data_IF_421140315105
#
_entry.id   IF_421140315105
#
_cell.length_a   1.000
_cell.length_b   1.000
_cell.length_c   1.000
_cell.angle_alpha   90.00
_cell.angle_beta   90.00
_cell.angle_gamma   90.00
#
_symmetry.space_group_name_H-M   'P 1'
#
loop_
_entity.id
_entity.type
_entity.pdbx_description
1 polymer ?
#
# COMPACT_ATOMS: atom_id res chain seq x y z
N UNK A 1 -16.75 -39.02 -54.77
CA UNK A 1 -16.11 -40.10 -53.40
C UNK A 1 -16.45 -39.50 -52.49
N UNK A 2 -16.91 -40.19 -51.64
CA UNK A 2 -17.48 -39.71 -50.24
C UNK A 2 -15.94 -39.53 -49.44
N UNK A 3 -16.91 -38.54 -48.86
CA UNK A 3 -15.04 -37.21 -48.25
C UNK A 3 -14.92 -38.95 -47.11
N UNK A 4 -13.33 -38.16 -47.16
CA UNK A 4 -12.35 -38.95 -46.22
C UNK A 4 -12.76 -38.95 -44.87
N UNK A 5 -14.00 -37.70 -44.64
CA UNK A 5 -14.38 -37.33 -42.81
C UNK A 5 -15.70 -38.96 -42.77
N UNK A 6 -16.43 -39.60 -43.67
CA UNK A 6 -17.62 -40.02 -43.55
C UNK A 6 -16.81 -41.46 -43.09
N UNK A 7 -15.57 -41.92 -43.70
CA UNK A 7 -15.32 -43.20 -43.42
C UNK A 7 -14.10 -43.19 -42.43
N UNK A 8 -13.63 -41.90 -41.85
CA UNK A 8 -13.12 -42.08 -40.47
C UNK A 8 -14.61 -41.87 -39.49
N UNK A 9 -15.64 -41.61 -39.43
CA UNK A 9 -16.66 -41.71 -38.33
C UNK A 9 -17.37 -43.27 -38.37
N UNK A 10 -16.94 -44.17 -40.05
CA UNK A 10 -17.32 -45.07 -39.73
C UNK A 10 -16.34 -46.18 -39.07
N UNK A 11 -15.31 -45.87 -38.93
CA UNK A 11 -14.12 -46.59 -38.08
C UNK A 11 -14.24 -46.51 -36.79
N UNK A 12 -14.82 -45.09 -35.91
CA UNK A 12 -14.95 -44.83 -34.86
C UNK A 12 -16.31 -45.47 -34.32
N UNK A 13 -17.52 -45.75 -35.15
CA UNK A 13 -18.68 -46.33 -34.73
C UNK A 13 -18.55 -47.30 -33.78
N UNK A 14 -17.78 -48.29 -33.74
CA UNK A 14 -17.72 -49.62 -32.59
C UNK A 14 -17.48 -48.74 -31.44
N UNK A 15 -16.41 -47.57 -31.24
CA UNK A 15 -15.91 -47.25 -29.89
C UNK A 15 -16.41 -46.05 -29.81
N UNK A 16 -17.87 -46.06 -30.43
CA UNK A 16 -18.98 -45.29 -29.88
C UNK A 16 -20.29 -45.92 -29.50
N UNK A 17 -20.24 -46.83 -29.96
CA UNK A 17 -21.27 -48.07 -29.03
C UNK A 17 -20.41 -48.50 -27.79
N UNK A 18 -19.62 -48.73 -28.07
CA UNK A 18 -18.90 -49.34 -26.31
C UNK A 18 -18.84 -48.35 -25.79
N UNK A 19 -18.46 -46.89 -25.75
CA UNK A 19 -18.65 -45.72 -24.94
C UNK A 19 -20.10 -45.39 -24.80
N UNK A 20 -21.10 -45.79 -25.20
CA UNK A 20 -22.37 -45.88 -24.85
C UNK A 20 -22.83 -46.60 -24.12
N UNK A 21 -22.53 -48.16 -24.18
CA UNK A 21 -22.27 -48.83 -23.18
C UNK A 21 -22.12 -48.87 -21.55
N UNK A 22 -21.00 -47.98 -21.67
CA UNK A 22 -19.88 -47.60 -20.63
C UNK A 22 -20.82 -46.30 -20.16
N UNK A 23 -20.96 -45.47 -21.13
CA UNK A 23 -21.75 -44.24 -20.33
C UNK A 23 -23.22 -44.18 -19.76
N UNK A 24 -23.90 -45.84 -20.33
CA UNK A 24 -25.74 -45.91 -19.71
C UNK A 24 -25.37 -46.47 -18.56
N UNK A 25 -24.04 -47.49 -18.17
CA UNK A 25 -23.98 -48.35 -17.48
C UNK A 25 -23.14 -47.42 -16.00
N UNK A 26 -22.64 -46.17 -16.29
CA UNK A 26 -22.14 -45.37 -15.58
C UNK A 26 -23.20 -44.54 -15.23
N UNK A 27 -24.31 -44.03 -15.92
CA UNK A 27 -24.83 -42.98 -15.77
C UNK A 27 -26.17 -44.02 -14.76
N UNK A 28 -26.49 -45.27 -15.53
CA UNK A 28 -27.49 -46.26 -14.43
C UNK A 28 -26.80 -46.61 -12.91
N UNK A 29 -25.56 -46.52 -12.64
CA UNK A 29 -24.71 -47.09 -11.53
C UNK A 29 -24.91 -45.31 -10.52
N UNK A 30 -24.91 -44.17 -11.52
CA UNK A 30 -24.61 -43.09 -10.44
C UNK A 30 -26.08 -42.71 -9.95
N UNK A 31 -27.12 -42.46 -11.07
CA UNK A 31 -28.64 -42.33 -10.77
C UNK A 31 -29.16 -43.64 -9.42
N UNK A 32 -28.70 -45.11 -9.41
CA UNK A 32 -28.92 -45.55 -8.60
C UNK A 32 -28.93 -44.93 -7.05
N UNK A 33 -27.55 -44.57 -6.86
CA UNK A 33 -26.89 -44.10 -6.30
C UNK A 33 -27.13 -43.19 -5.31
N UNK A 34 -27.86 -42.16 -6.44
CA UNK A 34 -28.69 -40.67 -6.17
C UNK A 34 -30.15 -40.76 -6.15
N UNK A 35 -30.94 -41.94 -6.42
CA UNK A 35 -32.14 -42.26 -5.80
C UNK A 35 -32.32 -41.75 -4.07
N UNK A 36 -31.45 -42.03 -3.40
CA UNK A 36 -31.41 -41.69 -2.20
C UNK A 36 -31.90 -40.51 -1.93
N UNK A 37 -31.75 -39.72 -2.91
CA UNK A 37 -31.03 -37.99 -2.13
C UNK A 37 -32.33 -37.59 -2.88
N UNK A 38 -33.42 -36.44 -2.55
CA UNK A 38 -34.02 -35.82 -3.29
C UNK A 38 -32.69 -34.62 -4.28
N UNK A 39 -33.40 -34.15 -5.27
CA UNK A 39 -32.90 -33.44 -6.35
C UNK A 39 -31.83 -31.62 -6.28
N UNK A 40 -32.85 -31.48 -4.86
CA UNK A 40 -32.44 -30.02 -4.51
C UNK A 40 -31.06 -30.08 -3.32
N UNK A 41 -31.01 -31.56 -2.90
CA UNK A 41 -29.36 -32.13 -1.80
C UNK A 41 -28.35 -32.13 -2.70
N UNK A 42 -28.55 -33.09 -4.00
CA UNK A 42 -27.62 -33.09 -4.86
C UNK A 42 -26.66 -31.64 -4.86
N UNK A 43 -27.63 -30.63 -5.57
CA UNK A 43 -27.50 -29.65 -6.21
C UNK A 43 -26.76 -28.80 -5.03
N UNK A 44 -27.30 -28.84 -3.46
CA UNK A 44 -26.76 -28.44 -2.77
C UNK A 44 -24.91 -29.15 -2.25
N UNK A 45 -25.15 -30.29 -2.25
CA UNK A 45 -23.84 -30.73 -2.23
C UNK A 45 -22.88 -30.12 -3.03
N UNK A 46 -23.27 -30.11 -4.61
CA UNK A 46 -22.42 -29.96 -5.45
C UNK A 46 -22.21 -28.60 -5.33
N UNK A 47 -22.86 -27.60 -5.40
CA UNK A 47 -22.25 -26.44 -4.79
C UNK A 47 -21.79 -25.94 -3.39
N UNK A 48 -22.17 -26.47 -2.36
CA UNK A 48 -20.92 -26.87 -1.09
C UNK A 48 -19.96 -27.69 -2.00
N UNK A 49 -19.43 -28.67 -2.52
CA UNK A 49 -18.13 -29.05 -2.69
C UNK A 49 -17.30 -28.60 -4.01
N UNK A 50 -18.09 -27.56 -4.98
CA UNK A 50 -17.41 -26.37 -5.46
C UNK A 50 -16.98 -25.87 -4.74
N UNK A 51 -17.85 -24.75 -3.86
CA UNK A 51 -17.22 -23.91 -2.90
C UNK A 51 -16.00 -24.09 -2.75
N UNK A 52 -15.98 -25.32 -1.90
CA UNK A 52 -15.05 -25.81 -0.48
C UNK A 52 -14.11 -26.20 -1.50
N UNK A 53 -13.44 -26.78 -2.72
CA UNK A 53 -12.29 -26.99 -3.99
C UNK A 53 -12.17 -25.60 -4.69
N UNK A 54 -12.72 -24.58 -4.34
CA UNK A 54 -12.46 -23.19 -4.55
C UNK A 54 -11.90 -22.68 -3.53
N UNK A 55 -12.67 -22.74 -2.34
CA UNK A 55 -11.72 -22.39 -1.04
C UNK A 55 -10.54 -23.29 -0.67
N UNK A 56 -10.29 -24.08 -1.02
CA UNK A 56 -9.42 -25.31 -0.89
C UNK A 56 -8.01 -24.63 -1.92
N UNK A 57 -8.40 -24.49 -3.13
CA UNK A 57 -7.78 -24.23 -4.15
C UNK A 57 -6.99 -22.43 -3.60
N UNK A 58 -7.97 -21.77 -3.55
CA UNK A 58 -7.67 -20.59 -3.25
C UNK A 58 -6.64 -20.46 -1.88
N UNK A 59 -6.81 -21.71 -0.81
CA UNK A 59 -5.95 -21.35 0.44
C UNK A 59 -4.88 -21.69 -0.13
N UNK A 60 -4.43 -22.94 -0.58
CA UNK A 60 -3.17 -23.60 -1.22
C UNK A 60 -2.49 -22.55 -1.79
N UNK A 61 -3.10 -22.24 -3.17
CA UNK A 61 -2.03 -21.34 -4.41
C UNK A 61 -2.43 -20.14 -4.14
N UNK A 62 -2.63 -19.19 -2.57
CA UNK A 62 -2.35 -18.08 -2.22
C UNK A 62 -0.96 -17.69 -2.02
N UNK A 63 -0.23 -16.05 -2.63
CA UNK A 63 1.11 -15.63 -2.34
C UNK A 63 1.59 -16.19 -1.24
N UNK A 64 1.04 -16.02 -0.10
CA UNK A 64 1.45 -16.88 1.26
C UNK A 64 1.97 -18.68 1.49
N UNK A 65 2.69 -18.83 1.83
CA UNK A 65 3.36 -19.84 2.18
C UNK A 65 2.71 -20.97 3.33
N UNK A 66 2.09 -21.82 3.37
CA UNK A 66 1.31 -22.46 5.05
C UNK A 66 2.21 -22.28 6.02
N UNK A 67 3.56 -22.40 6.15
CA UNK A 67 4.27 -22.19 6.80
C UNK A 67 4.51 -20.72 7.78
N UNK A 68 4.09 -20.33 6.91
CA UNK A 68 4.27 -18.60 7.33
C UNK A 68 2.80 -18.36 7.92
N UNK A 69 1.73 -19.09 7.59
CA UNK A 69 0.54 -18.86 8.54
C UNK A 69 0.67 -19.45 9.73
N UNK A 70 1.37 -21.03 9.45
CA UNK A 70 1.38 -21.69 11.36
C UNK A 70 2.30 -20.57 11.91
N UNK A 71 3.49 -20.15 11.23
CA UNK A 71 4.28 -19.32 11.78
C UNK A 71 3.52 -17.65 12.94
N UNK A 72 2.82 -17.32 12.08
CA UNK A 72 2.28 -15.96 12.42
C UNK A 72 1.18 -16.57 13.51
N UNK A 73 0.45 -17.33 13.23
CA UNK A 73 0.10 -18.11 14.43
C UNK A 73 0.17 -18.92 15.69
N UNK A 74 1.20 -19.42 15.27
CA UNK A 74 1.91 -19.72 16.56
C UNK A 74 3.01 -18.36 17.58
N UNK A 75 3.33 -17.35 16.25
CA UNK A 75 3.98 -16.29 17.14
C UNK A 75 2.61 -15.42 18.19
N UNK A 76 1.36 -15.51 17.36
CA UNK A 76 0.50 -14.86 18.56
C UNK A 76 -0.01 -15.10 19.49
N UNK A 77 -0.24 -16.53 19.86
CA UNK A 77 -0.16 -17.55 20.42
C UNK A 77 1.01 -17.60 21.69
N UNK A 78 2.25 -17.69 21.21
CA UNK A 78 3.18 -17.14 22.32
C UNK A 78 3.30 -16.12 22.92
N UNK A 79 2.98 -15.08 21.83
CA UNK A 79 3.13 -13.56 22.49
C UNK A 79 2.05 -13.47 23.56
N UNK A 80 1.06 -14.32 23.49
CA UNK A 80 -0.21 -14.29 24.29
C UNK A 80 0.44 -14.89 25.96
N UNK A 81 1.25 -15.19 25.98
CA UNK A 81 1.73 -16.12 27.43
C UNK A 81 2.25 -15.02 28.37
N UNK A 82 2.03 -15.19 29.37
CA UNK A 82 2.50 -13.81 30.32
C UNK A 82 3.83 -13.75 30.64
N UNK A 83 4.65 -14.97 30.16
CA UNK A 83 5.87 -14.74 30.69
C UNK A 83 7.26 -13.93 29.34
N UNK A 84 6.49 -14.30 28.35
CA UNK A 84 6.69 -13.78 27.19
C UNK A 84 6.04 -12.33 27.06
N UNK A 85 5.20 -11.82 27.36
CA UNK A 85 4.68 -10.51 27.67
C UNK A 85 5.22 -9.64 28.15
N UNK A 86 5.80 -10.03 29.43
CA UNK A 86 6.57 -9.44 30.62
C UNK A 86 8.55 -9.35 30.03
N UNK A 87 8.78 -9.90 29.85
CA UNK A 87 10.01 -10.10 28.79
C UNK A 87 9.78 -9.02 27.22
N UNK A 88 8.72 -8.67 26.73
CA UNK A 88 8.42 -7.53 25.71
C UNK A 88 8.05 -6.83 26.46
N UNK A 89 7.39 -6.47 28.16
CA UNK A 89 7.33 -4.91 28.42
C UNK A 89 8.64 -4.56 28.88
N UNK A 90 9.37 -5.17 29.20
CA UNK A 90 11.35 -5.04 29.73
C UNK A 90 11.69 -4.54 28.64
N UNK A 91 11.38 -4.95 27.59
CA UNK A 91 12.36 -4.55 26.30
C UNK A 91 11.76 -3.18 25.77
N UNK A 92 10.13 -3.17 25.90
CA UNK A 92 9.84 -1.88 25.18
C UNK A 92 10.07 -0.66 26.47
N UNK A 93 10.40 -1.42 28.15
CA UNK A 93 10.67 -0.31 28.89
C UNK A 93 11.98 -0.08 28.25
N UNK A 94 13.22 -1.01 28.67
CA UNK A 94 14.09 -0.30 27.71
C UNK A 94 14.67 0.41 26.23
N UNK A 95 13.81 -0.15 25.68
CA UNK A 95 13.72 1.36 24.32
C UNK A 95 13.24 2.10 24.78
N UNK A 96 12.08 2.47 25.69
CA UNK A 96 11.57 3.74 26.03
C UNK A 96 12.78 4.43 26.63
N UNK A 97 13.61 3.73 27.16
CA UNK A 97 14.28 4.55 28.15
C UNK A 97 15.46 4.88 27.28
N UNK A 98 16.56 3.95 26.31
CA UNK A 98 17.26 4.43 25.29
C UNK A 98 16.98 5.80 24.28
N UNK A 99 15.27 5.32 23.77
CA UNK A 99 15.11 6.37 23.22
C UNK A 99 15.10 7.51 23.79
N UNK A 100 14.45 7.58 25.16
CA UNK A 100 14.82 8.96 25.50
C UNK A 100 16.13 9.44 26.20
N UNK A 101 17.16 8.38 25.87
CA UNK A 101 18.74 8.36 26.35
C UNK A 101 19.09 9.35 24.98
N UNK A 102 18.97 8.94 23.62
CA UNK A 102 19.44 9.05 22.85
C UNK A 102 18.69 10.35 21.92
N UNK A 103 17.53 10.43 22.52
CA UNK A 103 16.70 11.84 21.77
C UNK A 103 16.85 13.01 23.16
N UNK A 104 18.22 13.06 23.23
CA UNK A 104 18.53 14.11 24.18
C UNK A 104 17.42 15.58 23.69
N UNK A 105 17.43 15.60 22.47
CA UNK A 105 16.61 17.05 22.22
C UNK A 105 14.96 17.00 22.24
N UNK A 106 14.58 16.00 23.15
CA UNK A 106 13.24 15.88 23.38
C UNK A 106 13.15 15.95 24.74
N UNK A 107 14.20 16.30 25.31
CA UNK A 107 14.05 17.21 26.85
C UNK A 107 14.15 18.84 26.80
N UNK A 108 12.95 18.83 26.72
CA UNK A 108 12.65 20.29 26.53
C UNK A 108 12.15 20.96 28.26
N UNK A 109 12.88 21.92 28.76
CA UNK A 109 12.45 22.03 29.90
C UNK A 109 11.14 22.96 30.17
N UNK A 110 10.07 22.72 29.44
CA UNK A 110 8.74 23.13 29.61
C UNK A 110 8.00 21.97 29.60
N UNK A 111 6.56 22.10 30.32
CA UNK A 111 5.51 21.49 30.40
C UNK A 111 5.14 21.16 29.01
N UNK A 112 4.74 20.31 28.31
CA UNK A 112 4.14 19.83 27.22
C UNK A 112 2.01 19.71 27.19
N UNK A 113 1.82 20.76 26.15
CA UNK A 113 0.16 20.78 25.69
C UNK A 113 -0.23 19.18 25.73
N UNK A 114 -1.40 18.86 27.05
CA UNK A 114 -1.52 17.25 26.74
C UNK A 114 -3.11 16.87 26.44
N UNK A 115 -3.95 18.24 26.97
CA UNK A 115 -5.61 18.32 26.35
C UNK A 115 -5.28 19.53 26.18
N UNK A 116 -6.86 19.76 25.11
CA UNK A 116 -7.43 21.45 24.55
C UNK A 116 -7.37 22.15 25.80
N UNK A 117 -6.82 23.33 25.79
CA UNK A 117 -7.09 24.35 26.77
C UNK A 117 -8.80 24.63 26.61
N UNK A 118 -9.05 24.80 28.06
CA UNK A 118 -10.95 24.63 28.75
C UNK A 118 -11.40 26.06 27.69
N UNK A 119 -10.37 27.11 27.42
CA UNK A 119 -10.53 28.52 26.99
C UNK A 119 -9.74 28.79 25.55
N UNK A 120 -10.06 29.43 24.48
CA UNK A 120 -9.38 29.45 23.54
C UNK A 120 -8.40 31.06 23.79
N UNK A 121 -6.92 30.96 23.51
CA UNK A 121 -6.02 31.28 23.47
C UNK A 121 -6.49 32.73 22.66
N UNK A 122 -6.11 34.02 22.99
CA UNK A 122 -6.13 35.03 21.81
C UNK A 122 -4.75 34.97 21.03
N UNK A 123 -5.06 35.17 19.62
CA UNK A 123 -4.04 35.07 18.90
C UNK A 123 -2.32 35.75 19.33
N UNK A 124 -2.73 36.94 19.73
CA UNK A 124 -1.18 37.34 20.83
C UNK A 124 -0.55 36.35 21.73
N UNK A 125 -1.05 35.43 22.35
CA UNK A 125 -1.08 34.50 23.91
C UNK A 125 -0.58 33.43 22.30
N UNK A 126 -1.30 33.10 21.60
CA UNK A 126 -0.37 31.94 20.71
C UNK A 126 0.89 32.19 19.75
N UNK A 127 0.96 33.31 19.36
CA UNK A 127 2.20 33.84 18.67
C UNK A 127 3.33 34.09 19.95
N UNK A 128 3.48 34.79 21.23
CA UNK A 128 3.80 34.51 21.96
C UNK A 128 4.38 32.93 22.35
N UNK A 129 3.45 31.96 22.62
CA UNK A 129 3.84 30.49 22.56
C UNK A 129 4.86 30.51 21.91
N UNK A 130 4.31 30.46 20.54
CA UNK A 130 4.94 30.05 19.29
C UNK A 130 6.72 30.64 18.77
N UNK A 131 7.10 31.70 19.35
CA UNK A 131 8.44 32.64 19.83
C UNK A 131 9.05 31.57 20.62
N UNK A 132 8.03 31.07 21.76
CA UNK A 132 8.88 30.62 23.13
C UNK A 132 9.67 29.06 22.55
N UNK A 133 9.07 28.41 21.35
CA UNK A 133 8.89 26.71 20.85
C UNK A 133 10.61 27.34 19.92
N UNK A 134 10.33 28.42 18.81
CA UNK A 134 11.20 28.71 17.85
C UNK A 134 12.60 29.24 18.55
N UNK A 135 12.43 29.44 20.03
CA UNK A 135 13.45 29.89 20.73
C UNK A 135 14.68 28.17 20.99
N UNK A 136 13.94 27.73 21.07
CA UNK A 136 13.98 26.28 21.38
C UNK A 136 15.08 25.17 20.29
N UNK A 137 15.11 26.19 19.39
CA UNK A 137 15.50 25.36 18.00
C UNK A 137 16.71 25.66 18.05
N UNK A 138 17.99 24.66 17.17
CA UNK A 138 19.06 24.73 17.46
C UNK A 138 19.83 26.10 16.36
N UNK A 139 21.08 26.29 16.39
CA UNK A 139 21.67 27.66 15.73
C UNK A 139 21.68 27.37 14.38
N UNK A 140 20.65 27.18 13.70
CA UNK A 140 21.06 26.75 12.02
C UNK A 140 21.21 28.11 11.70
N UNK A 141 20.61 29.00 11.50
CA UNK A 141 21.15 30.26 11.18
C UNK A 141 22.42 30.94 11.21
N UNK A 142 23.20 30.18 11.87
CA UNK A 142 25.07 30.03 11.94
C UNK A 142 25.63 29.26 10.79
N UNK A 143 25.39 28.39 10.24
CA UNK A 143 25.01 27.24 9.06
C UNK A 143 25.95 25.82 10.20
N UNK A 144 25.09 25.98 11.47
CA UNK A 144 25.70 24.66 12.08
C UNK A 144 25.00 23.21 12.05
N UNK A 145 23.82 23.20 11.38
CA UNK A 145 22.93 22.09 10.72
C UNK A 145 23.33 21.64 9.39
N UNK A 146 24.14 20.77 9.23
CA UNK A 146 24.34 20.26 7.90
C UNK A 146 22.65 19.51 7.28
N UNK A 147 22.71 19.95 5.99
CA UNK A 147 21.68 19.80 4.97
C UNK A 147 20.24 19.96 5.35
N UNK A 148 19.90 20.55 6.45
CA UNK A 148 18.33 20.72 7.52
C UNK A 148 17.71 21.87 6.90
N UNK A 149 18.63 23.14 6.14
CA UNK A 149 18.16 24.30 5.94
C UNK A 149 18.63 24.74 4.59
N UNK A 150 18.08 24.77 3.66
CA UNK A 150 18.94 24.80 2.28
C UNK A 150 19.35 26.46 1.98
N UNK A 151 18.51 27.22 2.31
CA UNK A 151 18.59 28.86 2.61
C UNK A 151 17.57 29.39 3.86
N UNK A 152 18.00 30.47 4.03
CA UNK A 152 17.74 31.08 5.60
C UNK A 152 17.91 32.35 5.18
N UNK A 153 17.54 33.13 4.35
CA UNK A 153 17.86 34.65 3.62
C UNK A 153 16.34 35.00 4.32
N UNK A 154 16.45 36.09 4.43
CA UNK A 154 15.00 36.92 5.18
C UNK A 154 14.22 37.16 3.72
N UNK A 155 14.58 37.66 3.15
CA UNK A 155 14.22 38.42 2.09
C UNK A 155 13.17 37.65 1.06
N UNK A 156 13.71 36.64 0.97
CA UNK A 156 13.27 35.03 0.68
C UNK A 156 12.32 34.36 1.38
N UNK A 157 12.16 34.21 2.75
CA UNK A 157 11.47 33.88 3.75
C UNK A 157 10.39 34.79 3.55
N UNK A 158 10.49 35.86 3.46
CA UNK A 158 9.24 36.88 3.32
C UNK A 158 8.51 37.15 2.38
N UNK A 159 9.10 36.67 1.15
CA UNK A 159 8.59 36.47 -0.48
C UNK A 159 7.62 35.52 -0.49
N UNK A 160 8.08 34.12 0.49
CA UNK A 160 7.67 32.72 0.47
C UNK A 160 6.39 32.59 1.31
N UNK A 161 6.44 33.13 2.42
CA UNK A 161 5.19 33.50 3.34
C UNK A 161 4.24 34.26 2.88
N UNK A 162 4.29 35.98 2.19
CA UNK A 162 3.13 35.94 1.49
C UNK A 162 2.15 35.32 0.72
N UNK A 163 3.62 34.46 -0.42
CA UNK A 163 3.25 33.76 -1.82
C UNK A 163 2.15 32.34 -0.62
N UNK A 164 2.27 32.56 0.46
CA UNK A 164 1.95 31.14 1.43
C UNK A 164 0.43 31.61 1.58
N UNK A 165 0.46 32.76 2.10
CA UNK A 165 -0.81 33.71 2.44
C UNK A 165 -1.71 33.81 1.53
N UNK A 166 -1.56 34.09 0.33
CA UNK A 166 -1.94 34.15 -1.16
C UNK A 166 -2.97 32.96 -1.36
N UNK A 167 -2.46 31.70 -0.86
CA UNK A 167 -2.80 30.85 -1.07
C UNK A 167 -3.03 29.44 -0.29
N UNK A 168 -3.36 30.52 1.21
CA UNK A 168 -3.36 29.48 2.21
C UNK A 168 -4.63 28.64 2.42
N UNK A 169 -5.67 29.04 2.09
CA UNK A 169 -6.79 28.01 1.64
C UNK A 169 -7.31 27.33 0.32
N UNK A 170 -6.39 27.16 -0.59
CA UNK A 170 -6.01 26.62 -1.39
C UNK A 170 -6.13 25.01 -1.30
N UNK A 171 -6.84 24.39 -2.40
CA UNK A 171 -7.01 22.82 -2.63
C UNK A 171 -7.04 22.32 -3.64
N UNK A 172 -5.53 21.32 -4.12
CA UNK A 172 -5.67 21.39 -5.44
C UNK A 172 -6.60 19.63 -6.02
N UNK A 173 -6.61 19.74 -4.84
CA UNK A 173 -7.62 18.45 -5.27
C UNK A 173 -9.30 19.27 -5.79
N UNK A 174 -9.94 20.22 -5.71
CA UNK A 174 -10.96 20.95 -6.17
C UNK A 174 -10.09 22.28 -7.62
N UNK A 175 -9.84 21.39 -8.55
CA UNK A 175 -9.49 22.58 -9.64
C UNK A 175 -10.11 23.01 -10.51
N UNK A 176 -11.36 23.07 -10.28
CA UNK A 176 -12.67 24.00 -10.89
C UNK A 176 -12.58 25.43 -9.46
N UNK A 177 -12.32 24.77 -8.79
CA UNK A 177 -12.66 25.94 -7.70
C UNK A 177 -10.82 26.79 -7.74
N UNK A 178 -10.21 26.30 -7.76
CA UNK A 178 -8.56 26.67 -7.65
C UNK A 178 -7.85 26.67 -9.35
N UNK A 179 -8.60 27.26 -9.98
CA UNK A 179 -7.61 26.92 -11.44
C UNK A 179 -6.13 27.27 -11.52
N UNK A 180 -6.07 28.71 -10.52
CA UNK A 180 -4.86 29.27 -10.39
C UNK A 180 -3.84 28.72 -10.29
N UNK A 181 -4.30 27.57 -9.04
CA UNK A 181 -2.77 26.95 -8.25
C UNK A 181 -2.66 25.53 -9.19
N UNK A 182 -3.98 25.34 -10.18
CA UNK A 182 -3.56 23.93 -10.50
C UNK A 182 -2.56 24.44 -11.98
N UNK A 183 -2.84 25.44 -12.43
CA UNK A 183 -1.95 26.17 -13.58
C UNK A 183 -0.26 26.59 -12.80
N UNK A 184 0.33 26.88 -11.62
CA UNK A 184 0.92 26.73 -10.94
C UNK A 184 1.77 25.48 -11.17
N UNK A 185 1.33 24.70 -10.50
CA UNK A 185 1.77 22.77 -10.73
C UNK A 185 2.21 22.94 -11.89
N UNK A 186 1.33 23.53 -12.99
CA UNK A 186 1.61 22.35 -14.39
C UNK A 186 3.04 23.48 -15.10
N UNK A 187 3.09 24.86 -14.23
CA UNK A 187 3.99 24.97 -14.81
C UNK A 187 5.43 25.02 -14.04
N UNK A 188 5.52 24.63 -12.53
CA UNK A 188 6.40 24.17 -11.85
C UNK A 188 6.94 22.63 -12.44
N UNK A 189 6.31 21.98 -12.51
CA UNK A 189 6.43 20.26 -13.33
C UNK A 189 7.20 20.89 -14.52
N UNK A 190 6.46 22.19 -15.58
CA UNK A 190 7.22 21.99 -16.97
C UNK A 190 8.43 22.77 -16.91
N UNK A 191 8.70 23.55 -15.61
CA UNK A 191 10.29 24.29 -15.72
C UNK A 191 11.00 23.07 -15.30
N UNK A 192 10.61 21.98 -14.15
CA UNK A 192 11.69 21.38 -14.05
C UNK A 192 12.21 20.05 -14.69
N UNK A 193 11.05 19.91 -15.65
CA UNK A 193 10.81 18.61 -17.11
C UNK A 193 12.02 19.44 -18.23
N UNK A 194 12.05 20.74 -18.23
CA UNK A 194 13.57 21.58 -18.95
C UNK A 194 14.29 21.59 -18.30
N UNK A 195 14.69 21.69 -17.08
CA UNK A 195 15.96 21.46 -16.11
C UNK A 195 16.61 20.33 -16.86
N UNK A 196 15.99 19.04 -17.17
CA UNK A 196 16.45 17.69 -17.47
C UNK A 196 16.16 17.68 -18.60
N UNK A 197 16.10 18.52 -19.44
CA UNK A 197 16.35 18.38 -20.82
C UNK A 197 15.11 17.53 -21.17
N UNK A 198 13.97 17.12 -20.94
CA UNK A 198 12.81 16.19 -21.18
C UNK A 198 12.17 16.03 -22.56
N UNK A 199 11.93 17.11 -23.40
CA UNK A 199 11.67 17.37 -24.51
C UNK A 199 10.19 17.44 -23.99
N UNK A 200 9.13 17.55 -25.29
CA UNK A 200 7.61 18.02 -25.57
C UNK A 200 7.13 16.72 -24.88
N UNK A 201 7.65 15.14 -25.15
CA UNK A 201 6.77 13.88 -24.51
C UNK A 201 6.91 13.88 -22.95
N UNK A 202 7.93 14.34 -22.22
CA UNK A 202 7.80 14.70 -20.73
C UNK A 202 7.14 14.80 -20.33
N UNK A 203 6.63 14.32 -18.75
CA UNK A 203 5.46 14.71 -17.95
C UNK A 203 5.99 14.82 -16.44
N UNK A 204 5.54 15.00 -15.54
CA UNK A 204 5.21 15.24 -14.04
C UNK A 204 3.98 15.60 -13.47
N UNK A 205 4.36 14.77 -11.99
CA UNK A 205 3.13 15.53 -10.93
C UNK A 205 4.48 16.16 -9.90
N UNK A 206 3.86 17.14 -9.27
CA UNK A 206 4.34 17.80 -7.89
C UNK A 206 3.94 16.83 -6.37
N UNK A 207 4.96 16.78 -5.84
CA UNK A 207 4.71 15.84 -4.91
C UNK A 207 4.98 16.72 -3.52
N UNK A 208 5.08 16.11 -1.78
CA UNK A 208 4.82 16.35 -0.89
C UNK A 208 6.35 16.70 -0.42
N UNK A 209 7.06 15.76 -0.98
CA UNK A 209 9.11 15.45 -1.00
C UNK A 209 9.25 14.23 -1.33
N UNK A 210 10.98 14.20 -1.68
CA UNK A 210 11.74 13.18 -2.16
C UNK A 210 11.27 11.41 -1.76
N UNK A 211 10.52 11.64 -0.50
CA UNK A 211 10.60 10.30 -0.54
C UNK A 211 8.82 9.72 -1.27
N UNK A 212 8.09 10.21 -1.34
CA UNK A 212 6.72 10.15 -2.25
C UNK A 212 7.27 10.31 -3.32
N UNK A 213 8.24 11.14 -4.26
CA UNK A 213 8.48 10.92 -5.15
C UNK A 213 9.07 9.76 -5.67
N UNK A 214 9.96 8.83 -5.07
CA UNK A 214 10.77 7.55 -5.43
C UNK A 214 9.26 6.80 -5.35
N UNK A 215 8.52 6.81 -4.02
CA UNK A 215 7.11 6.25 -3.68
C UNK A 215 6.36 5.52 -5.46
N UNK A 216 6.07 7.17 -5.53
CA UNK A 216 5.06 7.04 -7.01
C UNK A 216 5.76 6.47 -8.02
N UNK A 217 6.92 7.03 -7.96
CA UNK A 217 8.10 6.10 -9.09
C UNK A 217 8.00 4.57 -9.22
N UNK A 218 8.77 4.11 -7.71
CA UNK A 218 8.40 2.33 -7.77
C UNK A 218 6.75 2.12 -7.89
N UNK A 219 5.95 2.83 -7.32
CA UNK A 219 4.79 2.24 -7.59
C UNK A 219 4.05 2.07 -9.12
N UNK A 220 4.94 3.04 -9.82
CA UNK A 220 3.96 3.13 -11.46
C UNK A 220 5.52 1.90 -12.00
N UNK A 221 6.37 1.85 -11.67
CA UNK A 221 7.22 0.34 -12.52
C UNK A 221 6.41 -0.95 -11.92
N UNK A 222 6.21 -1.03 -10.71
CA UNK A 222 6.13 -2.09 -10.15
C UNK A 222 4.46 -2.33 -10.90
N UNK A 223 3.14 -1.67 -10.80
CA UNK A 223 2.21 -1.70 -11.51
C UNK A 223 2.52 -2.22 -13.41
N UNK A 224 3.39 -1.25 -14.19
CA UNK A 224 3.41 -1.54 -15.51
C UNK A 224 4.43 -3.22 -15.75
N UNK A 225 5.24 -3.43 -13.89
CA UNK A 225 5.51 -5.24 -14.29
C UNK A 225 4.27 -6.07 -13.64
N UNK A 226 3.01 -5.76 -13.24
CA UNK A 226 1.93 -6.27 -12.94
C UNK A 226 1.39 -6.36 -14.28
N UNK A 227 1.75 -5.71 -15.39
CA UNK A 227 0.82 -5.53 -16.19
C UNK A 227 1.38 -6.51 -17.40
N UNK A 228 2.94 -6.75 -17.43
CA UNK A 228 3.74 -7.75 -18.34
C UNK A 228 3.66 -8.90 -17.43
N UNK A 229 2.82 -9.42 -16.36
CA UNK A 229 2.35 -10.38 -16.08
C UNK A 229 3.40 -10.75 -14.62
N UNK A 230 4.24 -10.07 -14.26
CA UNK A 230 5.27 -10.32 -13.06
C UNK A 230 4.89 -9.90 -12.05
N UNK A 231 4.36 -11.58 -11.05
CA UNK A 231 3.97 -11.48 -9.59
C UNK A 231 4.51 -10.63 -8.72
N UNK A 232 6.06 -10.58 -8.77
CA UNK A 232 6.93 -10.28 -7.73
C UNK A 232 7.53 -9.15 -7.98
N UNK A 233 7.35 -8.04 -8.50
CA UNK A 233 8.41 -7.12 -8.89
C UNK A 233 9.39 -7.10 -7.76
N UNK A 234 11.46 -6.74 -8.49
CA UNK A 234 11.90 -6.94 -7.79
C UNK A 234 12.82 -5.18 -7.86
N UNK A 235 13.64 -4.32 -7.06
CA UNK A 235 13.99 -3.23 -7.15
C UNK A 235 16.01 -3.36 -6.93
N UNK A 236 16.43 -3.30 -7.94
CA UNK A 236 17.55 -3.37 -7.80
C UNK A 236 19.02 -2.40 -7.15
N UNK A 237 19.00 -2.18 -5.87
CA UNK A 237 19.76 -1.04 -5.51
C UNK A 237 21.03 -1.25 -5.28
N UNK A 238 22.01 -0.20 -5.63
CA UNK A 238 23.33 -0.58 -5.35
C UNK A 238 23.92 -0.13 -3.90
N UNK A 239 23.68 -1.26 -2.99
CA UNK A 239 24.46 -1.12 -1.93
C UNK A 239 25.93 -0.69 -1.71
N UNK A 240 26.03 0.73 -1.00
CA UNK A 240 27.14 1.46 -0.83
C UNK A 240 27.77 0.72 0.79
#
# INVERSE_FOLDING_TARGET
>A
MPSTDLLMLKAFEPYLEILEVYSTKAKNYVNGHCTKYEPWQLIAWSVVWTLLIVWGYEFVFQPESLWSRFKKKCFKLTRKMPIIGRKIQDKLNKTKDDISKNMSFLKVDKEYVKALPSQGLSSSAVLEKLKEYSSMDAFWQEGRASGTVYSGEEKLTELLVKAYGDFAWSNPLHPDIFPGLRKIEAEIVRIACSLFNGGPDSCGCVTSGGTESILMACKAYRDLAFEKGIKTPEIVGRGH
#
